data_IF_938021804151
#
_entry.id   IF_938021804151
#
_cell.length_a   1.000
_cell.length_b   1.000
_cell.length_c   1.000
_cell.angle_alpha   90.00
_cell.angle_beta   90.00
_cell.angle_gamma   90.00
#
_symmetry.space_group_name_H-M   'P 1'
#
loop_
_entity.id
_entity.type
_entity.pdbx_description
1 polymer ?
#
# COMPACT_ATOMS: atom_id res chain seq x y z
N UNK A 1 12.41 -11.48 -8.93
CA UNK A 1 12.21 -10.59 -10.00
C UNK A 1 12.54 -11.79 -11.00
N UNK A 2 12.24 -12.44 -12.49
CA UNK A 2 12.95 -13.08 -12.89
C UNK A 2 12.60 -12.46 -14.40
N UNK A 3 13.64 -12.32 -15.28
CA UNK A 3 14.02 -11.96 -16.45
C UNK A 3 12.91 -13.63 -17.65
N UNK A 4 12.18 -12.81 -18.22
CA UNK A 4 11.26 -13.80 -19.31
C UNK A 4 12.52 -14.00 -20.44
N UNK A 5 12.59 -12.59 -21.13
CA UNK A 5 13.15 -12.54 -22.42
C UNK A 5 13.91 -11.47 -22.17
N UNK A 6 14.81 -10.46 -23.38
CA UNK A 6 15.78 -9.54 -23.17
C UNK A 6 14.85 -8.54 -22.62
N UNK A 7 13.55 -8.09 -22.69
CA UNK A 7 12.70 -6.93 -22.77
C UNK A 7 11.58 -7.25 -21.36
N UNK A 8 11.30 -8.25 -21.79
CA UNK A 8 10.39 -8.72 -20.20
C UNK A 8 10.91 -9.48 -19.41
N UNK A 9 10.22 -9.20 -18.30
CA UNK A 9 10.94 -9.08 -16.73
C UNK A 9 9.48 -9.25 -15.75
N UNK A 10 9.09 -10.49 -15.19
CA UNK A 10 8.18 -10.49 -14.19
C UNK A 10 8.50 -10.55 -12.58
N UNK A 11 7.38 -10.38 -11.57
CA UNK A 11 7.95 -10.40 -9.97
C UNK A 11 6.45 -10.56 -9.73
N UNK A 12 6.77 -10.80 -8.09
CA UNK A 12 5.47 -11.06 -7.26
C UNK A 12 5.89 -10.15 -6.21
N UNK A 13 5.34 -9.61 -5.25
CA UNK A 13 6.09 -8.90 -3.76
C UNK A 13 4.77 -9.47 -3.36
N UNK A 14 5.10 -10.11 -1.97
CA UNK A 14 4.70 -10.43 -0.87
C UNK A 14 4.67 -9.88 0.11
N UNK A 15 3.56 -9.46 1.18
CA UNK A 15 4.20 -8.57 2.54
C UNK A 15 2.96 -9.37 3.41
N UNK A 16 3.48 -9.78 4.44
CA UNK A 16 2.88 -9.54 5.65
C UNK A 16 3.19 -8.38 6.86
N UNK A 17 1.88 -8.29 7.21
CA UNK A 17 2.39 -7.30 8.59
C UNK A 17 1.52 -7.46 9.70
N UNK A 18 2.04 -7.16 11.15
CA UNK A 18 1.08 -7.31 12.66
C UNK A 18 1.54 -6.13 13.43
N UNK A 19 0.76 -5.74 13.98
CA UNK A 19 1.05 -4.74 15.57
C UNK A 19 2.13 -5.00 16.20
N UNK A 20 2.93 -6.23 16.43
CA UNK A 20 3.85 -6.23 16.76
C UNK A 20 5.68 -6.59 15.89
N UNK A 21 5.63 -6.30 14.81
CA UNK A 21 6.76 -6.11 13.76
C UNK A 21 6.67 -4.74 13.53
N UNK A 22 6.11 -4.03 13.92
CA UNK A 22 6.53 -2.43 13.20
C UNK A 22 7.32 -1.64 14.50
N UNK A 23 8.71 -1.03 14.38
CA UNK A 23 9.18 -0.86 15.45
C UNK A 23 8.75 0.99 16.05
N UNK A 24 7.98 1.26 14.66
CA UNK A 24 7.82 2.78 15.08
C UNK A 24 5.86 2.15 15.91
N UNK A 25 5.64 3.36 16.23
CA UNK A 25 4.47 3.69 17.14
C UNK A 25 3.62 4.73 15.86
N UNK A 26 2.81 4.18 15.80
CA UNK A 26 1.65 5.39 14.62
C UNK A 26 0.69 5.40 15.54
N UNK A 27 0.83 6.46 16.32
CA UNK A 27 -0.63 7.01 17.45
C UNK A 27 -2.37 7.09 17.23
N UNK A 28 -2.41 6.86 15.41
CA UNK A 28 -3.60 6.51 15.47
C UNK A 28 -4.49 5.18 15.44
N UNK A 29 -3.98 4.23 15.24
CA UNK A 29 -4.08 2.80 14.99
C UNK A 29 -3.73 1.83 16.19
N UNK A 30 -4.39 2.27 17.47
CA UNK A 30 -4.52 1.31 18.79
C UNK A 30 -4.90 -0.17 18.18
N UNK A 31 -4.74 -1.25 18.26
CA UNK A 31 -5.40 -2.86 18.91
C UNK A 31 -4.51 -3.55 17.89
N UNK A 32 -5.12 -4.96 17.79
CA UNK A 32 -4.28 -6.16 16.71
C UNK A 32 -5.18 -6.08 15.49
N UNK A 33 -3.77 -5.63 14.61
CA UNK A 33 -3.88 -5.35 13.08
C UNK A 33 -3.04 -6.54 12.28
N UNK A 34 -3.22 -7.15 11.73
CA UNK A 34 -3.02 -7.37 10.61
C UNK A 34 -2.88 -7.57 8.98
N UNK A 35 -2.03 -7.30 8.31
CA UNK A 35 -2.26 -6.98 6.98
C UNK A 35 -1.44 -8.37 5.67
N UNK A 36 -2.10 -8.48 5.06
CA UNK A 36 -1.70 -9.11 3.74
C UNK A 36 -1.47 -8.11 2.52
N UNK A 37 -0.52 -8.24 1.71
CA UNK A 37 -0.74 -7.45 0.59
C UNK A 37 0.22 -8.24 -0.84
N UNK A 38 -0.49 -8.71 -2.02
CA UNK A 38 0.53 -9.39 -2.43
C UNK A 38 0.10 -8.70 -3.99
N UNK A 39 1.52 -8.66 -5.29
CA UNK A 39 1.60 -7.57 -5.87
C UNK A 39 2.31 -8.07 -7.26
N UNK A 40 1.71 -8.67 -8.09
CA UNK A 40 2.20 -9.42 -8.71
C UNK A 40 2.42 -7.83 -10.50
N UNK A 41 3.70 -7.93 -11.12
CA UNK A 41 4.15 -6.82 -11.36
C UNK A 41 5.04 -7.49 -12.79
N UNK A 42 4.53 -7.21 -14.11
CA UNK A 42 5.44 -7.18 -15.02
C UNK A 42 5.66 -6.44 -15.64
N UNK A 43 6.73 -6.36 -16.10
CA UNK A 43 8.07 -5.23 -16.37
C UNK A 43 9.03 -5.22 -17.06
N UNK A 44 8.85 -3.63 -18.83
CA UNK A 44 9.41 -4.21 -19.70
C UNK A 44 10.34 -2.98 -19.67
N UNK A 45 11.76 -3.87 -19.71
CA UNK A 45 12.93 -2.90 -20.10
C UNK A 45 12.98 -1.91 -21.16
N UNK A 46 12.98 -0.50 -21.34
CA UNK A 46 13.02 0.54 -21.94
C UNK A 46 14.30 0.36 -22.68
N UNK A 47 15.72 0.00 -21.90
CA UNK A 47 17.21 0.18 -22.30
C UNK A 47 17.16 -1.53 -22.27
N UNK A 48 17.38 -2.54 -22.54
CA UNK A 48 17.70 -4.01 -22.24
C UNK A 48 19.26 -4.51 -22.49
N UNK A 49 20.18 -3.61 -23.48
CA UNK A 49 21.74 -3.41 -22.89
C UNK A 49 22.36 -2.40 -22.57
N UNK A 50 21.80 -1.49 -21.30
CA UNK A 50 22.06 -0.65 -20.49
C UNK A 50 22.99 -1.00 -19.11
N UNK A 51 23.63 -0.74 -18.61
CA UNK A 51 23.95 -0.71 -17.60
C UNK A 51 23.02 0.08 -16.50
N UNK A 52 22.55 0.94 -16.57
CA UNK A 52 21.34 1.42 -16.24
C UNK A 52 20.29 1.14 -17.09
N UNK A 53 19.31 -0.08 -15.96
CA UNK A 53 18.27 -0.55 -16.53
C UNK A 53 17.04 0.37 -16.10
N UNK A 54 16.22 0.90 -17.43
CA UNK A 54 15.46 1.58 -17.10
C UNK A 54 13.85 0.24 -17.25
N UNK A 55 13.06 0.68 -16.60
CA UNK A 55 11.54 -0.42 -16.72
C UNK A 55 10.49 0.85 -16.64
N UNK A 56 9.39 0.39 -17.51
CA UNK A 56 7.90 0.99 -17.27
C UNK A 56 6.52 -0.86 -16.81
N UNK A 57 6.38 -0.19 -15.88
CA UNK A 57 5.62 -2.07 -15.64
C UNK A 57 4.53 -1.71 -15.23
N UNK A 58 3.41 -3.05 -15.07
CA UNK A 58 1.93 -3.10 -14.49
C UNK A 58 1.78 -3.79 -13.73
N UNK A 59 1.57 -3.18 -12.33
CA UNK A 59 1.56 -3.73 -11.03
C UNK A 59 -0.03 -4.30 -10.89
N UNK A 60 -0.30 -5.22 -10.59
CA UNK A 60 -2.07 -5.46 -9.77
C UNK A 60 -1.61 -5.42 -8.55
N UNK A 61 -2.16 -5.01 -7.74
CA UNK A 61 -2.37 -5.09 -6.31
C UNK A 61 -3.31 -5.35 -5.36
N UNK A 62 -3.11 -6.09 -4.84
CA UNK A 62 -4.21 -6.55 -3.33
C UNK A 62 -3.99 -6.70 -1.75
N UNK A 63 -4.59 -6.07 -1.13
CA UNK A 63 -3.96 -5.44 -0.04
C UNK A 63 -5.43 -5.98 1.08
N UNK A 64 -5.60 -7.13 1.84
CA UNK A 64 -6.38 -7.03 2.59
C UNK A 64 -5.34 -7.09 4.49
N UNK A 65 -6.93 -5.84 4.95
CA UNK A 65 -5.92 -5.94 6.44
C UNK A 65 -7.51 -6.01 7.35
N UNK A 66 -7.17 -6.63 8.56
CA UNK A 66 -8.17 -6.94 9.92
C UNK A 66 -7.48 -6.30 10.95
N UNK A 67 -8.73 -5.55 11.41
CA UNK A 67 -8.23 -5.51 12.90
C UNK A 67 -9.13 -5.71 14.17
N UNK A 68 -8.80 -6.07 15.31
CA UNK A 68 -9.76 -6.78 16.38
C UNK A 68 -9.63 -5.66 17.63
N UNK A 69 -10.57 -5.19 18.18
CA UNK A 69 -10.19 -4.26 19.31
C UNK A 69 -9.50 -2.93 18.82
N UNK A 70 -9.67 -2.79 17.84
CA UNK A 70 -9.24 -1.04 17.67
C UNK A 70 -9.72 0.31 18.07
N UNK A 71 -9.14 1.10 18.54
CA UNK A 71 -10.03 2.31 18.92
C UNK A 71 -9.22 3.39 17.49
N UNK A 72 -9.98 4.86 17.35
CA UNK A 72 -9.93 5.63 16.45
C UNK A 72 -10.90 6.92 16.12
N UNK A 73 -10.69 7.18 14.90
CA UNK A 73 -11.37 7.81 14.24
C UNK A 73 -11.94 7.93 12.99
N UNK A 74 -13.37 8.16 12.38
CA UNK A 74 -13.01 7.84 10.96
C UNK A 74 -14.59 9.03 10.78
N UNK A 75 -14.65 8.78 9.17
CA UNK A 75 -15.72 9.25 8.46
C UNK A 75 -16.46 8.35 8.24
N UNK A 76 -18.02 8.25 8.67
CA UNK A 76 -19.05 7.52 8.16
C UNK A 76 -19.12 7.24 6.71
N UNK A 77 -20.31 6.74 5.89
CA UNK A 77 -20.60 6.57 4.18
C UNK A 77 -21.02 8.20 4.17
N UNK A 78 -21.99 8.90 5.54
CA UNK A 78 -22.46 10.31 4.94
C UNK A 78 -21.74 11.42 5.43
N UNK A 79 -20.38 10.84 5.49
CA UNK A 79 -19.51 12.17 5.98
C UNK A 79 -19.84 12.79 7.22
N UNK A 80 -20.37 12.21 8.14
CA UNK A 80 -20.06 12.44 9.72
C UNK A 80 -19.23 11.89 10.12
N UNK A 81 -17.94 13.33 10.87
CA UNK A 81 -17.18 12.24 11.77
C UNK A 81 -17.25 11.62 12.86
N UNK A 82 -16.72 10.46 13.43
CA UNK A 82 -17.01 9.71 14.17
C UNK A 82 -15.40 9.49 15.68
N UNK A 83 -15.68 9.78 16.76
CA UNK A 83 -14.74 8.82 17.38
C UNK A 83 -15.42 7.46 17.67
N UNK A 84 -14.39 6.29 18.42
CA UNK A 84 -14.60 4.83 19.07
C UNK A 84 -13.80 4.76 19.55
N UNK A 85 -14.26 4.01 21.14
CA UNK A 85 -13.06 3.40 21.58
C UNK A 85 -12.58 1.83 21.26
N UNK A 86 -13.60 1.42 20.64
CA UNK A 86 -13.52 -0.25 20.37
C UNK A 86 -13.58 -0.58 19.07
N UNK A 87 -13.19 -1.53 18.28
CA UNK A 87 -13.85 -1.92 16.60
C UNK A 87 -13.24 -2.69 16.43
N UNK A 88 -14.48 -3.52 15.13
CA UNK A 88 -13.38 -5.01 14.59
C UNK A 88 -13.80 -3.97 13.67
N UNK A 89 -12.37 -3.69 12.67
CA UNK A 89 -11.89 -3.53 11.51
C UNK A 89 -11.67 -4.41 10.72
N UNK A 90 -12.17 -3.93 8.98
CA UNK A 90 -11.78 -4.72 7.46
C UNK A 90 -11.25 -3.72 6.73
N UNK A 91 -10.39 -3.85 5.98
CA UNK A 91 -10.10 -3.02 5.29
C UNK A 91 -9.95 -4.38 3.46
N UNK A 92 -10.62 -4.05 2.80
CA UNK A 92 -9.79 -4.14 1.17
C UNK A 92 -9.47 -3.38 0.61
N UNK A 93 -8.07 -3.65 -0.42
CA UNK A 93 -7.74 -2.45 -0.94
C UNK A 93 -7.20 -3.32 -2.59
N UNK A 94 -6.85 -2.93 -3.40
CA UNK A 94 -6.99 -3.34 -4.99
C UNK A 94 -7.30 -2.79 -5.96
N UNK A 95 -6.11 -2.63 -6.88
CA UNK A 95 -5.98 -1.88 -7.96
C UNK A 95 -5.36 -2.50 -8.91
N UNK A 96 -4.70 -1.49 -10.37
CA UNK A 96 -3.68 -1.24 -10.85
C UNK A 96 -2.80 0.19 -10.45
N UNK A 97 -1.34 -0.25 -10.73
CA UNK A 97 -0.32 0.71 -10.74
C UNK A 97 0.35 0.56 -12.65
N UNK A 98 0.66 1.76 -12.53
CA UNK A 98 1.61 1.84 -14.11
C UNK A 98 2.52 2.34 -13.48
N UNK A 99 4.07 1.97 -13.36
CA UNK A 99 5.13 2.09 -12.54
C UNK A 99 6.18 2.86 -13.38
N UNK A 100 7.40 3.30 -12.97
CA UNK A 100 8.69 3.73 -13.66
C UNK A 100 9.61 3.29 -12.39
N UNK A 101 10.81 2.63 -12.93
CA UNK A 101 11.66 2.34 -12.39
C UNK A 101 12.91 1.95 -13.10
N UNK A 102 14.06 1.99 -11.64
CA UNK A 102 15.71 2.15 -12.35
C UNK A 102 16.03 1.38 -11.38
N UNK A 103 16.88 0.49 -12.42
CA UNK A 103 17.69 -1.32 -11.65
C UNK A 103 18.87 -0.45 -11.43
N UNK A 104 19.70 -0.01 -10.25
CA UNK A 104 20.66 0.05 -10.11
C UNK A 104 21.60 -0.89 -9.45
N UNK A 105 22.51 -1.15 -10.67
CA UNK A 105 22.85 -2.59 -10.28
C UNK A 105 24.32 -2.36 -11.15
N UNK A 106 25.07 -3.09 -10.67
CA UNK A 106 26.98 -3.50 -11.46
C UNK A 106 26.73 -4.63 -11.27
N UNK A 107 27.20 -5.40 -13.20
CA UNK A 107 27.03 -6.89 -13.49
C UNK A 107 27.36 -7.72 -12.11
N UNK A 108 28.85 -7.54 -11.74
CA UNK A 108 29.70 -8.15 -10.43
C UNK A 108 28.72 -8.40 -9.41
N UNK A 109 28.31 -7.79 -8.73
CA UNK A 109 27.81 -7.03 -7.67
C UNK A 109 26.65 -7.96 -7.27
N UNK A 110 26.78 -9.12 -5.82
CA UNK A 110 25.75 -9.57 -5.48
C UNK A 110 24.45 -8.57 -5.18
N UNK A 111 24.63 -7.04 -5.01
CA UNK A 111 23.54 -6.16 -4.89
C UNK A 111 23.00 -5.85 -5.86
N UNK A 112 21.56 -5.09 -5.86
CA UNK A 112 21.58 -3.81 -6.72
C UNK A 112 20.09 -3.21 -5.79
N UNK A 113 19.73 -2.02 -6.03
CA UNK A 113 19.04 -1.27 -5.85
C UNK A 113 17.68 -0.65 -6.97
N UNK A 114 16.95 -0.76 -6.64
CA UNK A 114 15.72 -0.31 -7.55
C UNK A 114 14.54 0.45 -6.72
N UNK A 115 15.01 2.23 -7.24
CA UNK A 115 13.38 2.80 -6.86
C UNK A 115 12.73 2.38 -7.80
N UNK A 116 11.31 3.18 -7.45
CA UNK A 116 9.54 2.63 -8.18
C UNK A 116 8.66 3.86 -7.76
N UNK A 117 8.80 4.49 -8.60
CA UNK A 117 7.34 5.03 -8.33
C UNK A 117 6.40 5.04 -9.29
N UNK A 118 4.77 5.20 -9.56
CA UNK A 118 3.86 4.75 -10.22
C UNK A 118 2.47 5.57 -9.50
N UNK A 119 1.98 5.61 -11.03
CA UNK A 119 0.35 5.92 -10.46
C UNK A 119 -0.62 4.99 -11.19
N UNK A 120 -1.92 5.02 -10.93
CA UNK A 120 -2.87 4.41 -11.12
C UNK A 120 -3.95 4.67 -10.75
N UNK A 121 -4.94 3.47 -10.88
CA UNK A 121 -5.99 3.49 -9.92
C UNK A 121 -6.75 2.37 -8.62
N UNK A 122 -7.36 2.91 -7.71
CA UNK A 122 -7.69 2.14 -6.53
C UNK A 122 -8.71 1.95 -6.10
N UNK A 123 -9.52 0.94 -5.98
CA UNK A 123 -10.75 0.49 -5.49
C UNK A 123 -10.27 0.06 -3.71
N UNK A 124 -11.14 0.66 -2.77
CA UNK A 124 -10.73 0.40 -1.31
C UNK A 124 -12.43 0.19 -0.81
N UNK A 125 -12.32 -0.64 -0.07
CA UNK A 125 -13.36 -1.44 0.87
C UNK A 125 -12.75 -0.66 2.50
N UNK A 126 -14.23 0.05 3.48
CA UNK A 126 -13.75 0.02 4.81
C UNK A 126 -14.57 -0.52 5.54
N UNK A 127 -14.67 -1.46 6.41
CA UNK A 127 -15.85 -1.54 7.45
C UNK A 127 -15.75 -1.25 9.02
N UNK A 128 -16.09 -1.02 9.88
CA UNK A 128 -16.00 -0.79 10.89
C UNK A 128 -17.27 -2.05 11.73
N UNK A 129 -17.21 -2.84 12.57
CA UNK A 129 -18.55 -3.44 12.63
C UNK A 129 -18.13 -3.72 14.73
N UNK A 130 -19.03 -4.25 15.32
CA UNK A 130 -19.21 -4.46 16.60
C UNK A 130 -18.61 -3.03 17.98
N UNK A 131 -18.89 -1.77 17.04
CA UNK A 131 -18.51 -0.65 17.57
C UNK A 131 -19.15 -0.23 19.04
N UNK A 132 -17.94 0.21 19.46
CA UNK A 132 -18.33 0.59 21.30
C UNK A 132 -17.77 2.11 21.09
N UNK A 133 -18.80 2.73 22.17
CA UNK A 133 -18.38 4.39 22.20
C UNK A 133 -18.44 5.03 21.25
N UNK A 134 -19.34 5.09 19.83
CA UNK A 134 -19.07 5.68 18.78
C UNK A 134 -20.08 7.19 19.28
N UNK A 135 -19.01 8.17 19.36
CA UNK A 135 -19.21 9.92 19.37
C UNK A 135 -19.13 10.56 17.90
N UNK A 136 -20.02 11.41 17.87
CA UNK A 136 -19.94 12.47 17.05
C UNK A 136 -18.33 13.26 17.50
N UNK A 137 -17.66 13.55 16.61
CA UNK A 137 -16.46 14.39 16.82
C UNK A 137 -16.19 15.02 15.75
N UNK A 138 -15.52 16.91 16.11
CA UNK A 138 -15.08 17.07 15.28
C UNK A 138 -13.76 17.13 14.27
N UNK A 139 -14.35 17.51 12.97
CA UNK A 139 -13.64 16.77 11.72
C UNK A 139 -12.47 17.70 12.00
N UNK A 140 -11.04 17.28 11.67
CA UNK A 140 -9.84 17.70 11.92
C UNK A 140 -9.48 19.08 10.95
N UNK A 141 -9.23 20.06 11.18
CA UNK A 141 -9.41 21.30 10.36
C UNK A 141 -7.75 21.73 9.62
N UNK A 142 -6.88 21.28 10.50
CA UNK A 142 -5.55 21.29 10.02
C UNK A 142 -4.78 20.09 9.56
N UNK A 143 -4.45 20.05 8.51
CA UNK A 143 -3.72 18.81 7.59
C UNK A 143 -4.21 19.18 5.85
N UNK A 144 -3.07 18.00 5.20
CA UNK A 144 -3.07 17.73 4.08
C UNK A 144 -4.50 16.96 3.55
N UNK A 145 -5.26 17.77 2.34
CA UNK A 145 -6.25 17.21 2.05
C UNK A 145 -6.56 15.53 1.41
N UNK A 146 -5.26 15.04 1.43
CA UNK A 146 -4.88 13.61 1.49
C UNK A 146 -5.15 12.83 2.42
N UNK A 147 -5.22 13.54 3.70
CA UNK A 147 -4.69 12.51 5.04
C UNK A 147 -6.27 12.06 5.63
N UNK A 148 -7.20 12.92 5.43
CA UNK A 148 -8.42 12.94 6.21
C UNK A 148 -9.34 11.86 5.85
N UNK A 149 -9.21 11.31 4.64
CA UNK A 149 -9.69 10.24 3.78
C UNK A 149 -9.50 8.64 4.06
N UNK A 150 -8.32 8.31 4.34
CA UNK A 150 -7.37 7.20 4.87
C UNK A 150 -8.73 6.39 5.64
N UNK A 151 -9.27 6.69 6.10
CA UNK A 151 -10.18 6.13 7.68
C UNK A 151 -11.67 6.00 7.00
N UNK A 152 -11.87 6.40 5.57
CA UNK A 152 -13.51 6.83 5.15
C UNK A 152 -14.03 5.14 5.02
N UNK A 153 -15.23 4.98 6.09
CA UNK A 153 -15.69 4.17 5.45
C UNK A 153 -16.50 3.44 4.60
N UNK A 154 -17.04 2.54 3.85
CA UNK A 154 -17.66 2.10 2.56
C UNK A 154 -16.47 2.17 1.48
N UNK A 155 -16.97 2.11 0.20
CA UNK A 155 -16.31 1.72 -0.88
C UNK A 155 -15.92 3.22 -1.79
N UNK A 156 -14.72 3.24 -2.24
CA UNK A 156 -14.21 3.99 -2.80
C UNK A 156 -13.29 3.83 -3.78
N UNK A 157 -13.41 4.14 -4.94
CA UNK A 157 -12.81 4.33 -6.12
C UNK A 157 -11.92 5.69 -6.27
N UNK A 158 -10.52 6.02 -6.19
CA UNK A 158 -9.63 7.34 -6.60
C UNK A 158 -8.65 6.42 -7.06
N UNK A 159 -7.67 7.73 -7.51
CA UNK A 159 -6.08 7.80 -7.76
C UNK A 159 -5.66 7.39 -7.12
N UNK A 160 -4.36 6.58 -7.40
CA UNK A 160 -3.01 5.54 -6.39
C UNK A 160 -2.03 6.06 -6.88
N UNK A 161 -1.16 6.69 -5.67
CA UNK A 161 0.28 6.98 -6.24
C UNK A 161 0.64 6.15 -5.48
N UNK A 162 2.03 5.47 -5.83
CA UNK A 162 3.13 4.37 -5.45
C UNK A 162 4.55 4.97 -4.96
N UNK A 163 5.01 4.75 -4.23
CA UNK A 163 6.34 4.97 -4.43
C UNK A 163 7.24 4.49 -3.26
N UNK A 164 7.66 3.25 -3.65
CA UNK A 164 8.48 1.86 -3.61
C UNK A 164 10.25 1.89 -3.83
N UNK A 165 10.94 0.76 -3.07
CA UNK A 165 12.23 0.77 -3.19
C UNK A 165 12.59 -0.94 -2.68
N UNK A 166 13.06 -1.47 -4.25
CA UNK A 166 13.73 -2.51 -3.65
C UNK A 166 14.98 -3.02 -3.32
N UNK A 167 15.45 -3.46 -2.71
CA UNK A 167 16.59 -4.44 -2.29
C UNK A 167 16.71 -5.58 -2.89
N UNK A 168 17.69 -5.91 -4.12
CA UNK A 168 17.92 -7.28 -4.77
C UNK A 168 19.76 -7.73 -4.39
N UNK A 169 19.26 -9.04 -4.02
CA UNK A 169 20.70 -9.65 -4.01
C UNK A 169 20.47 -10.78 -4.87
N UNK A 170 21.47 -10.82 -5.34
CA UNK A 170 21.83 -11.86 -6.86
C UNK A 170 22.87 -13.11 -5.58
N UNK A 171 22.32 -14.07 -5.87
CA UNK A 171 23.51 -15.45 -5.51
C UNK A 171 23.60 -16.70 -6.71
#
# INVERSE_FOLDING_TARGET
MRKINERWWVGTELAYGTDKITPVHISNFEGKNRIFEIKPEVYYSLAPHSKLKHFVSAEVFYLHQTGKNISGKYYDENEVYYSFSSADYKRTKYGLNINYSILLHKESSWFGFMPKIGIGLRQKNVSYTNMIGKEEDYAPVDGLPFDYHSNRQGSNLRFNFNVDMKFIFKF
#
